data_IF_658893538207
#
_entry.id   IF_658893538207
#
_cell.length_a   1.000
_cell.length_b   1.000
_cell.length_c   1.000
_cell.angle_alpha   90.00
_cell.angle_beta   90.00
_cell.angle_gamma   90.00
#
_symmetry.space_group_name_H-M   'P 1'
#
loop_
_entity.id
_entity.type
_entity.pdbx_description
1 polymer ?
#
# COMPACT_ATOMS: atom_id res chain seq x y z
N UNK A 1 -13.66 -8.72 0.82
CA UNK A 1 -12.57 -8.46 0.36
C UNK A 1 -12.04 -7.38 0.68
N UNK A 2 -12.39 -6.11 0.54
CA UNK A 2 -11.39 -4.92 0.39
C UNK A 2 -11.01 -5.04 1.94
N UNK A 3 -12.00 -5.15 2.57
CA UNK A 3 -11.82 -4.76 4.22
C UNK A 3 -10.73 -5.80 4.29
N UNK A 4 -10.74 -7.17 4.38
CA UNK A 4 -9.85 -7.80 4.24
C UNK A 4 -8.72 -7.91 4.01
N UNK A 5 -8.33 -7.08 2.34
CA UNK A 5 -7.16 -6.85 2.42
C UNK A 5 -6.39 -5.40 3.21
N UNK A 6 -7.66 -4.83 3.38
CA UNK A 6 -6.78 -3.44 4.38
C UNK A 6 -6.50 -4.08 5.88
N UNK A 7 -7.13 -5.06 6.63
CA UNK A 7 -6.86 -5.98 7.50
C UNK A 7 -5.54 -6.69 7.14
N UNK A 8 -5.40 -7.23 6.52
CA UNK A 8 -3.78 -7.76 6.46
C UNK A 8 -3.29 -7.09 5.86
N UNK A 9 -3.17 -5.94 5.23
CA UNK A 9 -2.07 -4.61 4.89
C UNK A 9 -1.72 -4.37 6.33
N UNK A 10 -2.23 -4.27 7.02
CA UNK A 10 -2.35 -3.36 8.76
C UNK A 10 -1.62 -4.34 9.63
N UNK A 11 -1.87 -5.60 9.17
CA UNK A 11 -1.26 -7.01 10.00
C UNK A 11 0.58 -6.54 9.67
N UNK A 12 0.35 -6.46 8.27
CA UNK A 12 1.57 -6.01 7.52
C UNK A 12 2.48 -5.14 7.96
N UNK A 13 1.75 -4.36 8.45
CA UNK A 13 2.22 -2.82 9.04
C UNK A 13 3.07 -2.86 10.07
N UNK A 14 2.23 -3.73 11.12
CA UNK A 14 2.68 -3.91 12.38
C UNK A 14 3.57 -4.76 12.57
N UNK A 15 3.42 -6.37 11.96
CA UNK A 15 4.68 -7.22 12.08
C UNK A 15 5.66 -7.15 11.44
N UNK A 16 5.87 -6.66 10.57
CA UNK A 16 7.20 -6.23 9.75
C UNK A 16 7.64 -4.82 9.86
N UNK A 17 7.10 -4.38 10.90
CA UNK A 17 7.79 -2.64 11.63
C UNK A 17 7.85 -2.02 10.73
N UNK A 18 6.97 -1.67 9.55
CA UNK A 18 7.07 -0.76 8.50
C UNK A 18 6.24 0.73 9.50
N UNK A 19 7.03 1.91 8.34
CA UNK A 19 7.14 3.44 8.39
C UNK A 19 7.06 4.23 7.56
N UNK A 20 6.67 4.82 7.18
CA UNK A 20 6.41 5.98 6.38
C UNK A 20 5.62 5.79 5.80
N UNK A 21 5.76 4.63 4.53
CA UNK A 21 4.89 4.09 3.10
C UNK A 21 5.24 2.86 2.42
N UNK A 22 4.30 2.31 2.13
CA UNK A 22 4.51 0.87 2.38
C UNK A 22 3.38 0.22 1.28
N UNK A 23 3.81 -0.30 -0.28
CA UNK A 23 2.81 -1.68 -0.99
C UNK A 23 2.83 -3.09 0.04
N UNK A 24 1.39 -3.54 -0.02
CA UNK A 24 1.83 -5.18 -0.02
C UNK A 24 1.05 -5.51 -1.11
N UNK A 25 1.69 -6.53 -1.61
CA UNK A 25 0.94 -7.10 -3.01
C UNK A 25 0.27 -8.25 -3.01
N UNK A 26 -0.98 -8.92 -3.65
CA UNK A 26 -1.72 -10.21 -2.94
C UNK A 26 -1.59 -10.82 -4.16
N UNK A 27 -2.27 -12.31 -4.19
CA UNK A 27 -2.63 -13.07 -5.51
C UNK A 27 -4.10 -13.45 -4.00
N UNK A 28 -4.75 -13.50 -4.69
CA UNK A 28 -6.25 -14.26 -4.70
C UNK A 28 -5.78 -15.27 -5.30
N UNK A 29 -6.50 -16.41 -4.36
CA UNK A 29 -6.96 -17.69 -5.33
C UNK A 29 -7.88 -18.00 -6.21
N UNK A 30 -8.33 -19.18 -5.97
CA UNK A 30 -9.72 -19.73 -7.06
C UNK A 30 -10.71 -19.32 -5.92
N UNK A 31 -10.63 -19.58 -4.58
CA UNK A 31 -11.82 -19.64 -3.44
C UNK A 31 -11.73 -18.38 -2.74
N UNK A 32 -11.23 -17.34 -3.64
CA UNK A 32 -11.51 -15.67 -3.44
C UNK A 32 -10.59 -15.20 -2.38
N UNK A 33 -9.95 -16.43 -1.78
CA UNK A 33 -8.93 -16.00 -0.66
C UNK A 33 -7.86 -15.25 -1.02
N UNK A 34 -7.01 -14.28 -0.23
CA UNK A 34 -5.91 -13.28 -0.60
C UNK A 34 -4.69 -13.86 0.11
N UNK A 35 -3.45 -14.10 -0.55
CA UNK A 35 -2.41 -14.63 0.26
C UNK A 35 -1.37 -13.06 -0.47
N UNK A 36 -0.73 -12.87 0.68
CA UNK A 36 0.55 -12.09 0.72
C UNK A 36 1.96 -12.22 -0.08
N UNK A 37 1.99 -11.57 -1.46
CA UNK A 37 2.80 -12.21 -1.90
C UNK A 37 4.27 -10.98 -2.10
N UNK A 38 4.39 -10.17 -1.47
CA UNK A 38 5.50 -9.41 -1.45
C UNK A 38 4.87 -8.05 -0.56
N UNK A 39 6.00 -7.72 0.01
CA UNK A 39 5.61 -6.18 1.40
C UNK A 39 6.58 -5.47 0.54
N UNK A 40 6.25 -4.20 -0.36
CA UNK A 40 7.60 -3.55 -0.83
C UNK A 40 7.30 -2.13 0.14
N UNK A 41 8.35 -2.40 1.09
CA UNK A 41 8.54 -1.03 2.17
C UNK A 41 8.85 0.02 1.51
N UNK A 42 9.50 -0.11 0.25
CA UNK A 42 9.76 1.33 -0.76
C UNK A 42 9.53 1.12 -1.82
N UNK A 43 8.00 0.96 -2.39
CA UNK A 43 7.54 1.14 -3.58
C UNK A 43 7.84 2.09 -4.64
N UNK A 44 7.95 1.96 -5.97
CA UNK A 44 8.11 3.05 -7.11
C UNK A 44 6.86 4.32 -6.62
N UNK A 45 7.05 5.43 -6.86
CA UNK A 45 6.39 6.85 -6.00
C UNK A 45 6.55 7.52 -7.75
N UNK A 46 6.61 6.99 -8.86
CA UNK A 46 6.45 7.76 -10.37
C UNK A 46 5.09 8.08 -10.04
N UNK A 47 4.92 10.01 -10.18
CA UNK A 47 3.39 9.78 -11.05
C UNK A 47 3.29 9.57 -12.04
N UNK A 48 1.47 9.38 -12.56
CA UNK A 48 1.08 8.77 -13.54
C UNK A 48 1.76 7.56 -14.00
N UNK A 49 1.80 6.65 -13.15
CA UNK A 49 1.63 5.10 -13.20
C UNK A 49 2.28 3.98 -12.67
N UNK A 50 3.07 4.30 -11.24
CA UNK A 50 3.46 3.65 -10.42
C UNK A 50 2.07 3.49 -9.31
N UNK A 51 1.99 2.02 -9.28
CA UNK A 51 0.43 1.09 -8.41
C UNK A 51 0.34 2.10 -7.01
N UNK A 52 1.48 2.26 -6.00
CA UNK A 52 1.48 3.17 -5.29
C UNK A 52 0.68 4.57 -5.28
N UNK A 53 0.67 5.27 -6.17
CA UNK A 53 0.65 6.26 -6.51
C UNK A 53 -1.01 6.51 -6.80
N UNK A 54 -1.34 5.58 -8.00
CA UNK A 54 -2.43 5.23 -8.64
C UNK A 54 -3.44 4.88 -7.29
N UNK A 55 -2.85 3.74 -6.10
CA UNK A 55 -3.90 3.62 -5.47
C UNK A 55 -4.22 4.71 -4.13
N UNK A 56 -3.07 5.19 -4.27
CA UNK A 56 -3.32 6.45 -3.24
C UNK A 56 -4.33 7.51 -3.92
N UNK A 57 -4.09 7.77 -5.22
CA UNK A 57 -5.36 8.25 -6.02
C UNK A 57 -6.68 8.41 -5.53
N UNK A 58 -6.95 6.51 -5.94
CA UNK A 58 -7.91 6.38 -5.95
C UNK A 58 -8.38 6.49 -4.73
N UNK A 59 -7.99 6.39 -3.22
CA UNK A 59 -8.06 6.83 -2.14
C UNK A 59 -8.55 8.36 -2.01
N UNK A 60 -8.28 8.75 -3.00
CA UNK A 60 -8.64 11.12 -2.69
C UNK A 60 -7.09 11.82 -2.48
N UNK A 61 -5.65 10.88 -2.54
CA UNK A 61 -4.61 11.56 -2.03
C UNK A 61 -4.11 12.11 -3.39
N UNK A 62 -3.90 13.31 -3.60
CA UNK A 62 -3.38 13.78 -5.03
C UNK A 62 -1.95 13.65 -4.83
N UNK A 63 -1.11 13.56 -5.48
CA UNK A 63 0.74 13.03 -5.41
C UNK A 63 1.40 13.94 -4.63
N UNK A 64 0.59 15.30 -4.65
CA UNK A 64 1.67 16.36 -3.80
C UNK A 64 1.27 16.04 -2.46
N UNK A 65 -0.03 15.72 -1.96
CA UNK A 65 -1.01 15.31 -0.51
C UNK A 65 0.01 14.04 -0.03
N UNK A 66 0.44 12.74 -0.81
CA UNK A 66 1.31 11.52 -0.72
C UNK A 66 2.54 11.92 -0.39
N UNK A 67 3.35 12.56 -1.12
CA UNK A 67 4.42 13.59 -0.76
C UNK A 67 4.95 14.02 0.31
N UNK A 68 3.62 14.71 0.30
CA UNK A 68 3.97 15.91 1.94
C UNK A 68 3.45 15.07 3.05
N UNK A 69 2.80 14.03 3.27
CA UNK A 69 2.53 12.78 4.16
C UNK A 69 3.83 12.28 4.71
N UNK A 70 4.29 11.64 3.38
CA UNK A 70 5.81 10.59 3.22
C UNK A 70 6.57 12.00 4.35
N UNK A 71 7.28 12.57 4.05
CA UNK A 71 8.10 14.00 4.13
C UNK A 71 7.40 14.32 5.32
N UNK A 72 6.52 14.21 5.97
CA UNK A 72 5.73 14.60 7.60
C UNK A 72 6.37 13.36 8.57
N UNK A 73 6.08 12.39 8.13
CA UNK A 73 6.37 11.09 9.00
C UNK A 73 8.16 11.46 9.68
N UNK A 74 8.49 12.52 9.84
CA UNK A 74 9.93 12.20 10.29
C UNK A 74 9.72 12.31 11.67
#
# INVERSE_FOLDING_TARGET
MLKELEEISMECWREFSLKGYARVDFRIDREGRPWVLEINSNPCITPGGSGFINSALQGGLDFKAVIERIISEV
#
